data_IF_797400838698
#
_entry.id   IF_797400838698
#
_cell.length_a   1.000
_cell.length_b   1.000
_cell.length_c   1.000
_cell.angle_alpha   90.00
_cell.angle_beta   90.00
_cell.angle_gamma   90.00
#
_symmetry.space_group_name_H-M   'P 1'
#
loop_
_entity.id
_entity.type
_entity.pdbx_description
1 polymer ?
#
# COMPACT_ATOMS: atom_id res chain seq x y z
N UNK A 1 -5.64 -17.31 16.34
CA UNK A 1 -4.17 -17.40 16.10
C UNK A 1 -2.42 -16.75 16.32
N UNK A 2 -1.85 -16.93 17.03
CA UNK A 2 -0.89 -15.68 17.32
C UNK A 2 -0.20 -15.07 15.69
N UNK A 3 -0.14 -13.57 15.94
CA UNK A 3 0.80 -13.07 14.90
C UNK A 3 2.34 -13.70 14.27
N UNK A 4 2.96 -14.40 15.74
CA UNK A 4 4.38 -15.08 15.38
C UNK A 4 4.10 -16.86 14.45
N UNK A 5 2.84 -16.85 14.20
CA UNK A 5 2.94 -18.17 13.18
C UNK A 5 2.67 -17.97 12.19
N UNK A 6 2.16 -17.28 11.62
CA UNK A 6 2.06 -16.59 10.66
C UNK A 6 2.93 -15.98 9.35
N UNK A 7 2.85 -15.80 8.04
CA UNK A 7 3.22 -15.97 7.08
C UNK A 7 3.20 -14.65 6.67
N UNK A 8 4.12 -13.53 6.46
CA UNK A 8 3.78 -12.08 6.13
C UNK A 8 4.74 -11.48 5.34
N UNK A 9 4.17 -11.01 3.95
CA UNK A 9 4.71 -10.84 2.86
C UNK A 9 5.28 -9.51 2.77
N UNK A 10 5.78 -8.56 3.16
CA UNK A 10 5.84 -6.77 2.49
C UNK A 10 5.71 -6.51 0.61
N UNK A 11 4.81 -6.58 0.32
CA UNK A 11 5.07 -5.93 -1.11
C UNK A 11 4.87 -4.32 -1.79
N UNK A 12 5.56 -3.56 -2.29
CA UNK A 12 5.80 -2.55 -2.67
C UNK A 12 5.51 -2.40 -4.47
N UNK A 13 4.47 -2.04 -4.58
CA UNK A 13 4.20 -1.99 -6.41
C UNK A 13 4.50 -0.43 -6.47
N UNK A 14 5.51 -0.74 -7.55
CA UNK A 14 6.06 0.66 -7.94
C UNK A 14 6.03 0.48 -9.63
N UNK A 15 6.14 1.37 -10.40
CA UNK A 15 6.46 2.23 -11.77
C UNK A 15 6.91 3.45 -12.20
N UNK A 16 7.78 3.44 -13.05
CA UNK A 16 8.51 3.92 -13.28
C UNK A 16 7.65 5.10 -13.62
N UNK A 17 6.59 5.37 -14.50
CA UNK A 17 6.09 6.30 -14.62
C UNK A 17 4.80 7.17 -13.94
N UNK A 18 5.11 8.18 -13.29
CA UNK A 18 4.13 8.92 -12.17
C UNK A 18 4.20 10.01 -13.21
N UNK A 19 2.31 10.01 -13.06
CA UNK A 19 1.72 11.60 -13.21
C UNK A 19 2.21 12.81 -12.91
N UNK A 20 2.28 12.77 -11.83
CA UNK A 20 2.37 14.08 -10.80
C UNK A 20 3.97 14.54 -10.41
N UNK A 21 4.94 13.52 -10.32
CA UNK A 21 6.32 13.76 -10.09
C UNK A 21 7.20 12.99 -11.08
N UNK A 22 8.03 13.16 -12.35
CA UNK A 22 8.53 12.03 -13.33
C UNK A 22 9.41 11.51 -12.49
N UNK A 23 9.45 9.92 -12.55
CA UNK A 23 10.06 9.43 -12.34
C UNK A 23 9.87 8.91 -10.73
N UNK A 24 9.53 9.22 -10.18
CA UNK A 24 9.34 9.30 -8.46
C UNK A 24 10.25 8.65 -7.86
N UNK A 25 9.86 7.17 -7.69
CA UNK A 25 10.46 5.96 -7.36
C UNK A 25 12.58 5.94 -7.50
N UNK A 26 12.80 6.80 -8.35
CA UNK A 26 14.27 7.02 -8.36
C UNK A 26 14.93 8.23 -8.16
N UNK A 27 13.81 9.12 -7.27
CA UNK A 27 14.45 10.41 -7.00
C UNK A 27 15.31 10.09 -5.88
N UNK A 28 16.62 10.65 -5.91
CA UNK A 28 17.29 10.46 -4.94
C UNK A 28 17.21 11.40 -3.31
N UNK A 29 17.38 10.40 -1.89
CA UNK A 29 17.58 10.91 -1.17
C UNK A 29 18.66 10.70 -0.13
N UNK A 30 19.15 11.68 -0.06
CA UNK A 30 20.99 11.25 1.07
C UNK A 30 21.30 9.92 -0.12
N UNK A 31 21.36 10.17 -1.26
CA UNK A 31 22.40 9.60 -2.41
C UNK A 31 21.76 8.10 -3.30
N UNK A 32 20.37 7.58 -2.27
CA UNK A 32 20.09 6.46 -2.63
C UNK A 32 18.37 6.66 -3.28
N UNK A 33 18.06 6.27 -4.10
CA UNK A 33 16.37 6.08 -4.54
C UNK A 33 15.49 5.95 -3.66
N UNK A 34 14.52 6.56 -3.78
CA UNK A 34 12.86 6.61 -2.86
C UNK A 34 12.83 5.10 -2.67
N UNK A 35 12.90 4.24 -3.87
CA UNK A 35 12.38 2.98 -3.88
C UNK A 35 13.27 2.30 -2.82
N UNK A 36 14.23 2.47 -3.43
CA UNK A 36 15.64 1.29 -2.20
C UNK A 36 15.63 2.07 -0.91
N UNK A 37 15.49 3.22 -0.30
CA UNK A 37 15.07 3.74 1.20
C UNK A 37 13.60 3.25 1.97
N UNK A 38 12.30 2.79 0.97
CA UNK A 38 11.13 2.52 1.32
C UNK A 38 11.53 1.02 1.49
N UNK A 39 12.29 0.42 0.14
CA UNK A 39 12.16 -1.58 0.27
C UNK A 39 13.07 -1.29 1.77
N UNK A 40 14.43 -0.54 1.65
CA UNK A 40 15.47 -1.49 3.15
C UNK A 40 14.49 -1.00 4.43
N UNK A 41 13.84 0.08 4.54
CA UNK A 41 12.91 0.25 5.93
C UNK A 41 11.85 -1.22 6.01
N UNK A 42 11.57 -1.05 5.47
CA UNK A 42 10.64 -2.34 5.39
C UNK A 42 11.19 -3.77 5.99
N UNK A 43 12.32 -3.80 5.33
CA UNK A 43 13.06 -5.61 5.80
C UNK A 43 13.48 -5.22 6.97
N UNK A 44 13.97 -4.24 7.57
CA UNK A 44 14.60 -3.76 8.60
C UNK A 44 13.87 -3.87 9.60
N UNK A 45 12.69 -3.94 9.27
CA UNK A 45 10.97 -4.54 10.13
C UNK A 45 11.13 -5.89 10.29
N UNK A 46 11.45 -6.50 9.55
CA UNK A 46 11.74 -8.34 9.77
C UNK A 46 11.03 -8.81 9.33
N UNK A 47 10.32 -8.46 8.14
CA UNK A 47 9.35 -9.05 7.33
C UNK A 47 9.99 -9.39 6.01
N UNK A 48 9.66 -10.65 4.97
CA UNK A 48 10.05 -10.75 3.76
C UNK A 48 9.54 -9.49 2.97
N UNK A 49 10.51 -9.08 2.21
CA UNK A 49 10.04 -7.70 1.39
C UNK A 49 10.10 -7.73 0.41
N UNK A 50 9.43 -7.41 -1.08
CA UNK A 50 9.51 -7.42 -2.09
C UNK A 50 9.28 -5.96 -3.15
N UNK A 51 9.49 -5.71 -4.21
CA UNK A 51 9.15 -4.67 -4.81
C UNK A 51 8.69 -5.62 -5.91
N UNK A 52 7.43 -5.05 -6.40
CA UNK A 52 7.11 -5.73 -7.74
C UNK A 52 6.70 -3.94 -8.84
N UNK A 53 7.11 -4.41 -9.64
CA UNK A 53 7.69 -3.59 -10.94
C UNK A 53 7.51 -3.96 -12.39
N UNK A 54 7.41 -3.11 -13.30
CA UNK A 54 7.30 -2.76 -14.86
C UNK A 54 8.73 -2.33 -15.30
N UNK A 55 9.62 -1.77 -13.88
CA UNK A 55 10.69 -1.36 -14.56
C UNK A 55 12.16 -2.25 -14.03
N UNK A 56 12.37 -2.34 -14.91
CA UNK A 56 13.87 -2.94 -14.84
C UNK A 56 14.91 -1.45 -14.42
N UNK A 57 14.77 -0.38 -14.22
CA UNK A 57 15.67 0.46 -13.53
C UNK A 57 15.33 0.54 -12.44
N UNK A 58 13.44 0.25 -11.63
CA UNK A 58 13.32 0.39 -10.75
C UNK A 58 14.21 -1.04 -9.87
N UNK A 59 14.14 -2.35 -10.76
CA UNK A 59 14.70 -3.47 -10.12
C UNK A 59 16.29 -3.40 -9.84
N UNK A 60 17.20 -3.00 -10.46
CA UNK A 60 18.56 -2.80 -10.58
C UNK A 60 18.41 -2.36 -9.46
N UNK A 61 18.18 -1.80 -8.35
CA UNK A 61 18.20 -1.30 -7.00
C UNK A 61 17.73 -1.61 -5.71
N UNK A 62 16.95 -2.87 -6.42
CA UNK A 62 16.53 -4.31 -5.25
C UNK A 62 17.16 -5.21 -5.38
N UNK A 63 17.25 -6.33 -3.79
CA UNK A 63 18.01 -6.85 -3.94
C UNK A 63 17.70 -8.41 -4.51
N UNK A 64 18.47 -8.88 -4.94
CA UNK A 64 18.57 -10.00 -6.17
C UNK A 64 17.51 -10.91 -6.03
N UNK A 65 17.00 -11.26 -6.28
CA UNK A 65 15.20 -12.37 -5.98
C UNK A 65 14.49 -11.32 -5.26
N UNK A 66 14.17 -9.85 -5.20
CA UNK A 66 13.40 -9.59 -4.26
C UNK A 66 12.58 -8.52 -5.38
N UNK A 67 13.05 -8.29 -6.48
CA UNK A 67 12.43 -7.64 -7.26
C UNK A 67 11.54 -8.81 -8.30
N UNK A 68 10.47 -8.54 -8.10
CA UNK A 68 9.70 -9.52 -9.53
C UNK A 68 9.04 -8.24 -10.28
N UNK A 69 9.63 -8.57 -11.62
CA UNK A 69 9.11 -8.38 -12.74
C UNK A 69 7.29 -8.22 -13.19
N UNK A 70 6.41 -7.31 -13.56
CA UNK A 70 5.14 -7.08 -14.02
C UNK A 70 5.24 -6.91 -15.31
N UNK A 71 3.89 -7.46 -15.98
CA UNK A 71 3.25 -6.19 -16.57
C UNK A 71 2.55 -4.92 -16.50
N UNK A 72 2.17 -4.08 -17.58
CA UNK A 72 1.71 -2.96 -17.17
C UNK A 72 -0.10 -3.38 -16.25
N UNK A 73 -0.23 -2.40 -15.02
CA UNK A 73 -1.15 -2.76 -14.39
C UNK A 73 -1.71 -1.04 -13.68
N UNK A 74 -3.16 -1.45 -13.80
CA UNK A 74 -3.82 -0.17 -13.48
C UNK A 74 -3.37 0.83 -12.26
N UNK A 75 -3.45 0.06 -11.29
CA UNK A 75 -2.97 0.48 -10.00
C UNK A 75 -2.47 -0.48 -8.78
N UNK A 76 -1.65 -0.03 -7.69
CA UNK A 76 -1.04 -0.92 -6.54
C UNK A 76 -1.27 -2.75 -6.12
N UNK A 77 -3.00 -2.55 -6.41
CA UNK A 77 -3.17 -3.93 -5.80
C UNK A 77 -3.19 -4.37 -7.19
N UNK A 78 -3.37 -4.15 -7.90
CA UNK A 78 -3.90 -4.86 -9.71
C UNK A 78 -2.48 -5.99 -10.06
N UNK A 79 -1.39 -4.53 -9.29
CA UNK A 79 -0.07 -5.49 -9.83
C UNK A 79 0.49 -6.21 -8.86
N UNK A 80 -0.01 -6.24 -7.69
CA UNK A 80 0.15 -7.29 -6.59
C UNK A 80 -0.08 -8.30 -7.20
N UNK A 81 -1.47 -7.91 -7.28
CA UNK A 81 -2.41 -9.64 -7.80
C UNK A 81 -1.94 -10.48 -9.11
N UNK A 82 -1.00 -9.54 -10.06
CA UNK A 82 -0.81 -9.97 -11.38
C UNK A 82 0.10 -11.21 -10.85
N UNK A 83 0.88 -10.70 -10.01
CA UNK A 83 2.45 -11.86 -9.40
C UNK A 83 1.34 -12.16 -8.06
N UNK A 84 0.31 -12.49 -8.22
CA UNK A 84 0.16 -13.48 -6.39
C UNK A 84 0.38 -15.02 -6.24
N UNK A 85 0.68 -15.45 -7.65
CA UNK A 85 1.29 -16.98 -7.71
C UNK A 85 2.87 -16.71 -7.01
N UNK A 86 3.71 -15.69 -7.02
CA UNK A 86 4.90 -15.53 -6.28
C UNK A 86 4.70 -16.02 -4.31
N UNK A 87 3.70 -15.63 -4.22
CA UNK A 87 3.49 -15.18 -2.70
C UNK A 87 2.18 -16.54 -2.10
N UNK A 88 2.54 -17.78 -2.83
CA UNK A 88 1.74 -18.68 -2.54
C UNK A 88 1.78 -19.39 -0.74
N UNK A 89 3.06 -18.94 -0.52
CA UNK A 89 3.55 -19.63 1.34
C UNK A 89 3.38 -18.37 2.08
N UNK A 90 2.63 -17.10 1.59
CA UNK A 90 2.36 -16.29 3.01
C UNK A 90 0.63 -16.20 3.14
N UNK A 91 0.55 -16.10 4.59
CA UNK A 91 -0.61 -15.75 4.78
C UNK A 91 -1.36 -14.17 4.53
N UNK A 92 -0.41 -13.36 4.71
CA UNK A 92 -0.77 -12.01 4.82
C UNK A 92 -0.02 -11.49 3.74
N UNK A 93 -0.59 -10.56 2.67
CA UNK A 93 0.03 -9.69 2.02
C UNK A 93 0.13 -8.14 2.19
N UNK A 94 0.56 -7.67 2.75
CA UNK A 94 0.73 -6.01 3.00
C UNK A 94 1.35 -5.05 1.22
N UNK A 95 0.45 -4.35 1.22
CA UNK A 95 0.55 -3.42 0.16
C UNK A 95 1.23 -2.24 0.86
N UNK A 96 2.77 -1.63 0.71
CA UNK A 96 3.09 -0.32 1.30
C UNK A 96 3.60 0.48 0.23
N UNK A 97 2.97 1.60 0.20
CA UNK A 97 3.29 2.75 -0.87
C UNK A 97 4.68 2.94 -0.92
N UNK A 98 5.25 2.95 -2.12
CA UNK A 98 7.23 3.26 -2.88
C UNK A 98 7.26 4.82 -2.29
N UNK A 99 6.80 5.42 -1.70
CA UNK A 99 6.64 6.82 -1.40
C UNK A 99 6.42 6.87 -0.01
N UNK A 100 5.92 6.04 0.44
CA UNK A 100 6.55 6.33 2.10
C UNK A 100 7.21 5.93 2.67
N UNK A 101 8.43 7.13 2.98
CA UNK A 101 10.12 7.41 3.33
C UNK A 101 10.13 6.84 4.77
N UNK A 102 8.89 7.23 5.59
CA UNK A 102 8.78 7.18 6.70
C UNK A 102 8.06 6.21 7.65
N UNK A 103 7.98 5.43 7.12
CA UNK A 103 6.84 3.74 7.26
C UNK A 103 8.16 3.10 8.53
N UNK A 104 6.98 3.23 9.25
CA UNK A 104 8.08 2.15 10.70
C UNK A 104 7.22 1.16 11.12
N UNK A 105 7.63 0.19 11.47
CA UNK A 105 6.90 -0.63 12.63
C UNK A 105 5.62 -0.66 13.50
N UNK A 106 5.66 0.36 14.05
CA UNK A 106 4.77 1.06 14.94
C UNK A 106 3.50 1.56 14.03
N UNK A 107 3.76 1.95 12.32
CA UNK A 107 2.61 2.23 11.62
C UNK A 107 2.44 1.05 11.03
N UNK A 108 2.96 -0.26 10.90
CA UNK A 108 2.33 -1.62 10.40
C UNK A 108 1.39 -2.39 11.10
N UNK A 109 2.45 -2.53 12.83
CA UNK A 109 1.70 -3.53 13.83
C UNK A 109 0.11 -3.10 14.21
N UNK A 110 -0.85 -2.38 14.03
CA UNK A 110 -2.15 -1.88 14.00
C UNK A 110 -2.64 -3.14 13.29
N UNK A 111 -2.28 -2.61 11.92
CA UNK A 111 -2.80 -3.17 10.51
C UNK A 111 -2.74 -5.02 10.48
N UNK A 112 -1.38 -5.13 10.76
CA UNK A 112 -1.24 -6.30 10.97
C UNK A 112 -1.64 -7.26 11.70
N UNK A 113 -2.03 -7.04 13.02
CA UNK A 113 -2.86 -7.94 14.03
C UNK A 113 -4.12 -7.23 13.65
N UNK A 114 -4.74 -6.44 13.24
CA UNK A 114 -6.04 -6.70 13.05
C UNK A 114 -6.53 -7.31 11.73
N UNK A 115 -5.83 -7.97 10.70
CA UNK A 115 -6.12 -8.55 9.58
C UNK A 115 -5.39 -10.07 10.26
N UNK A 116 -5.09 -10.32 11.16
CA UNK A 116 -5.47 -11.54 11.73
C UNK A 116 -6.47 -12.24 11.48
N UNK A 117 -7.32 -11.91 11.62
CA UNK A 117 -9.19 -11.80 12.33
C UNK A 117 -9.94 -11.43 10.92
N UNK A 118 -9.38 -10.82 10.01
CA UNK A 118 -10.65 -9.83 8.93
C UNK A 118 -9.66 -10.16 8.02
N UNK A 119 -10.43 -10.31 6.05
CA UNK A 119 -9.92 -10.37 5.26
C UNK A 119 -9.29 -9.09 4.37
N UNK A 120 -9.46 -8.16 4.92
CA UNK A 120 -8.90 -6.67 4.44
C UNK A 120 -8.55 -5.67 5.61
N UNK A 121 -7.56 -4.77 5.77
CA UNK A 121 -7.39 -4.16 7.05
C UNK A 121 -6.13 -3.16 6.46
N UNK A 122 -7.30 -1.44 6.48
CA UNK A 122 -6.38 -0.85 6.03
C UNK A 122 -6.12 0.12 7.31
N UNK A 123 -5.56 1.80 7.30
CA UNK A 123 -5.73 2.47 8.60
C UNK A 123 -5.34 3.78 8.27
N UNK A 124 -5.58 4.61 8.96
CA UNK A 124 -6.23 6.00 9.09
C UNK A 124 -4.78 6.38 10.29
N UNK A 125 -5.22 8.06 10.08
CA UNK A 125 -4.70 8.67 11.00
C UNK A 125 -5.51 9.96 11.41
N UNK A 126 -6.03 10.31 12.44
CA UNK A 126 -7.11 11.25 13.34
C UNK A 126 -6.25 12.55 12.11
N UNK A 127 -7.57 13.58 11.84
CA UNK A 127 -7.59 14.11 10.67
C UNK A 127 -6.67 14.25 9.31
N UNK A 128 -7.36 15.32 8.05
CA UNK A 128 -7.32 15.23 7.26
C UNK A 128 -6.79 16.30 6.45
N UNK A 129 -6.07 16.93 5.28
CA UNK A 129 -5.65 18.03 4.96
C UNK A 129 -6.96 17.62 3.38
N UNK A 130 -7.00 18.86 2.71
CA UNK A 130 -8.17 19.10 1.75
C UNK A 130 -7.91 18.01 0.73
N UNK A 131 -6.35 17.88 0.24
CA UNK A 131 -5.88 16.83 -1.07
C UNK A 131 -5.83 15.08 -0.40
N UNK A 132 -5.91 15.26 0.98
CA UNK A 132 -5.76 13.80 1.13
C UNK A 132 -7.29 12.58 0.84
N UNK A 133 -6.37 11.66 0.74
CA UNK A 133 -7.78 10.87 0.55
C UNK A 133 -8.02 10.39 2.30
N UNK A 134 -9.04 10.09 2.16
CA UNK A 134 -10.09 10.19 3.39
C UNK A 134 -10.40 9.15 3.43
N UNK A 135 -10.87 8.53 4.94
CA UNK A 135 -12.13 7.45 4.94
C UNK A 135 -12.95 7.69 5.65
N UNK A 136 -13.91 7.42 5.29
CA UNK A 136 -15.59 7.40 6.00
C UNK A 136 -15.70 6.21 6.96
N UNK A 137 -15.13 6.08 7.92
CA UNK A 137 -15.49 5.06 8.98
C UNK A 137 -16.34 4.81 9.58
N UNK A 138 -17.05 3.93 10.05
CA UNK A 138 -18.00 3.66 11.47
C UNK A 138 -17.43 2.20 12.18
N UNK A 139 -17.39 2.41 13.69
CA UNK A 139 -16.84 0.91 14.34
C UNK A 139 -15.96 0.39 13.43
N UNK A 140 -14.62 0.73 13.01
CA UNK A 140 -13.68 0.15 13.21
C UNK A 140 -13.74 -0.38 10.99
N UNK A 141 -15.31 -0.52 10.66
CA UNK A 141 -15.43 -0.33 9.29
C UNK A 141 -15.47 0.84 8.34
N UNK A 142 -14.56 0.49 7.16
CA UNK A 142 -15.05 1.73 6.14
C UNK A 142 -16.70 1.59 5.46
N UNK A 143 -16.86 2.52 5.13
CA UNK A 143 -17.86 2.99 4.62
C UNK A 143 -18.15 3.60 3.20
N UNK A 144 -16.69 4.92 3.29
CA UNK A 144 -15.97 4.54 1.81
C UNK A 144 -14.75 5.69 1.98
N UNK A 145 -14.21 5.37 0.82
CA UNK A 145 -12.72 6.15 0.74
C UNK A 145 -13.30 7.62 -0.72
N UNK A 146 -12.70 8.68 -0.34
CA UNK A 146 -12.70 9.67 -1.52
C UNK A 146 -11.71 10.60 -1.06
N UNK A 147 -11.61 11.28 -2.57
CA UNK A 147 -10.66 12.28 -2.62
C UNK A 147 -11.38 13.90 -2.68
N UNK A 148 -12.58 13.81 -2.76
CA UNK A 148 -13.43 14.59 -2.87
C UNK A 148 -13.10 15.75 -1.23
N UNK A 149 -13.44 17.35 -1.52
CA UNK A 149 -13.51 17.63 -0.03
C UNK A 149 -14.81 18.02 0.58
N UNK A 150 -14.61 16.76 1.58
CA UNK A 150 -15.94 16.57 2.14
C UNK A 150 -15.32 16.97 3.45
N UNK A 151 -15.80 17.54 3.99
CA UNK A 151 -15.97 18.41 5.98
C UNK A 151 -15.66 17.30 7.01
N UNK A 152 -15.63 16.08 6.65
CA UNK A 152 -15.36 14.86 7.79
C UNK A 152 -14.55 13.64 7.01
N UNK A 153 -14.03 12.56 7.94
CA UNK A 153 -13.01 11.61 7.88
C UNK A 153 -11.91 11.79 8.19
N UNK A 154 -11.18 10.76 8.34
CA UNK A 154 -9.76 10.82 9.02
C UNK A 154 -9.03 10.31 7.65
N UNK A 155 -7.75 10.71 7.89
CA UNK A 155 -6.72 10.67 6.56
C UNK A 155 -6.47 9.11 6.31
N UNK A 156 -6.40 8.45 5.08
CA UNK A 156 -6.35 7.19 4.85
C UNK A 156 -4.64 6.96 4.23
N UNK A 157 -4.10 6.32 4.74
CA UNK A 157 -2.56 6.35 4.49
C UNK A 157 -2.18 5.29 3.36
N UNK A 158 -2.88 4.24 2.28
CA UNK A 158 -2.70 3.78 1.10
C UNK A 158 -2.15 2.27 1.75
N UNK A 159 -2.19 2.05 3.45
CA UNK A 159 -1.60 0.85 3.20
C UNK A 159 -2.61 -0.32 3.57
N UNK A 160 -1.88 -1.23 2.91
CA UNK A 160 -3.27 -2.81 3.06
C UNK A 160 -2.35 -3.51 3.80
N UNK A 161 -3.37 -4.84 4.41
CA UNK A 161 -2.98 -5.88 4.39
C UNK A 161 -4.00 -6.64 4.02
N UNK A 162 -4.05 -7.93 3.27
CA UNK A 162 -4.72 -8.93 2.66
C UNK A 162 -4.49 -10.09 3.24
N UNK A 163 -5.75 -10.79 3.11
CA UNK A 163 -5.81 -12.68 2.88
C UNK A 163 -5.43 -12.58 1.30
N UNK A 164 -4.45 -13.67 0.94
CA UNK A 164 -4.35 -13.75 -0.22
C UNK A 164 -5.75 -13.89 -1.50
N UNK A 165 -6.58 -14.58 -0.85
CA UNK A 165 -8.12 -14.68 -1.61
C UNK A 165 -8.54 -13.86 -2.22
N UNK A 166 -8.27 -12.19 -1.48
CA UNK A 166 -8.52 -11.27 -1.98
C UNK A 166 -8.09 -10.56 -3.27
N UNK A 167 -6.84 -10.24 -3.41
CA UNK A 167 -5.89 -10.06 -4.35
C UNK A 167 -6.37 -11.41 -5.61
N UNK A 168 -6.42 -12.24 -5.50
CA UNK A 168 -7.10 -13.59 -6.17
C UNK A 168 -8.36 -13.11 -7.11
N UNK A 169 -9.27 -12.65 -6.13
CA UNK A 169 -11.20 -12.33 -7.12
C UNK A 169 -10.52 -10.63 -7.31
N UNK A 170 -9.31 -10.30 -7.17
CA UNK A 170 -9.45 -8.19 -7.24
C UNK A 170 -9.51 -8.25 -9.10
N UNK A 171 -9.65 -8.80 -9.88
CA UNK A 171 -9.67 -8.64 -11.06
C UNK A 171 -11.10 -8.96 -11.64
N UNK A 172 -12.34 -9.90 -10.54
CA UNK A 172 -13.54 -9.87 -10.81
C UNK A 172 -14.15 -8.92 -10.43
N UNK A 173 -13.56 -8.38 -9.39
CA UNK A 173 -14.86 -6.84 -9.06
C UNK A 173 -14.87 -5.82 -9.62
N UNK A 174 -16.12 -5.28 -9.82
CA UNK A 174 -16.31 -3.70 -10.72
C UNK A 174 -15.90 -2.80 -10.18
N UNK A 175 -15.47 -1.80 -11.02
CA UNK A 175 -15.03 -0.68 -10.53
C UNK A 175 -16.53 0.39 -10.57
N UNK A 176 -17.28 0.23 -9.45
CA UNK A 176 -18.54 0.79 -9.65
C UNK A 176 -18.62 2.57 -9.59
N UNK A 177 -17.38 2.93 -9.01
CA UNK A 177 -17.05 4.37 -8.78
C UNK A 177 -15.66 4.78 -9.43
N UNK A 178 -15.45 4.42 -10.79
CA UNK A 178 -14.49 4.98 -11.57
C UNK A 178 -14.02 6.33 -11.43
N UNK A 179 -15.00 7.27 -11.23
CA UNK A 179 -14.34 8.83 -11.32
C UNK A 179 -13.38 9.21 -9.70
N UNK A 180 -13.86 8.47 -8.55
CA UNK A 180 -12.99 8.50 -7.50
C UNK A 180 -11.48 8.28 -7.76
N UNK A 181 -11.43 6.70 -8.95
CA UNK A 181 -10.21 6.74 -9.01
C UNK A 181 -9.06 5.67 -7.83
N UNK A 182 -10.09 5.26 -6.73
CA UNK A 182 -9.44 4.89 -5.72
C UNK A 182 -9.64 3.58 -5.59
N UNK A 183 -8.63 2.62 -5.82
CA UNK A 183 -9.02 0.72 -5.64
C UNK A 183 -9.24 0.38 -4.76
N UNK A 184 -9.45 0.54 -3.48
CA UNK A 184 -9.94 0.02 -2.69
C UNK A 184 -11.47 0.58 -2.80
N UNK A 185 -12.38 1.19 -3.36
CA UNK A 185 -13.59 1.32 -3.43
C UNK A 185 -14.06 0.08 -4.15
N UNK A 186 -13.40 -0.62 -4.59
CA UNK A 186 -13.54 -1.50 -6.42
C UNK A 186 -13.68 -2.83 -4.62
N UNK A 187 -13.09 -2.81 -3.67
CA UNK A 187 -13.22 -4.10 -2.73
C UNK A 187 -14.21 -3.89 -2.03
N UNK A 188 -14.12 -2.98 -1.33
CA UNK A 188 -15.38 -2.10 -0.42
C UNK A 188 -16.52 -2.81 -1.00
N UNK A 189 -16.51 -2.85 -1.85
CA UNK A 189 -18.55 -3.55 -2.78
C UNK A 189 -18.79 -5.00 -2.60
N UNK A 190 -17.51 -5.48 -2.02
CA UNK A 190 -17.41 -6.94 -2.32
C UNK A 190 -17.19 -7.66 -0.75
N UNK A 191 -16.24 -6.82 0.07
CA UNK A 191 -16.16 -7.19 1.17
C UNK A 191 -15.75 -6.28 2.20
N UNK A 192 -15.82 -6.14 3.62
CA UNK A 192 -15.83 -5.35 4.65
C UNK A 192 -14.45 -5.30 4.81
N UNK A 193 -13.98 -3.63 4.45
CA UNK A 193 -12.76 -2.99 4.86
C UNK A 193 -12.40 -2.85 6.54
N UNK A 194 -11.50 -3.36 7.18
CA UNK A 194 -11.37 -2.79 8.66
C UNK A 194 -10.43 -1.68 8.67
N UNK A 195 -10.94 -0.70 9.85
CA UNK A 195 -10.29 0.26 9.35
C UNK A 195 -9.20 0.55 10.74
N UNK A 196 -8.30 0.65 10.89
CA UNK A 196 -7.47 0.60 12.45
C UNK A 196 -6.73 1.99 12.45
N UNK A 197 -6.77 2.58 13.41
CA UNK A 197 -6.09 4.36 13.95
C UNK A 197 -4.56 3.45 13.71
N UNK A 198 -3.71 4.57 13.14
CA UNK A 198 -2.63 4.37 13.24
C UNK A 198 -1.46 5.68 13.43
N UNK A 199 -0.30 5.79 13.42
CA UNK A 199 0.57 6.85 13.58
C UNK A 199 2.03 6.57 12.75
N UNK A 200 1.63 8.01 11.84
CA UNK A 200 2.18 8.09 10.92
C UNK A 200 2.89 9.74 10.95
N UNK A 201 3.84 10.13 11.26
CA UNK A 201 4.30 11.49 10.98
C UNK A 201 5.29 11.77 9.25
N UNK A 202 5.34 10.75 9.06
CA UNK A 202 5.56 11.12 7.66
C UNK A 202 5.18 12.09 6.44
N UNK A 203 6.41 12.09 5.68
CA UNK A 203 5.63 12.88 4.43
C UNK A 203 5.33 11.80 3.30
N UNK A 204 4.74 11.83 2.71
CA UNK A 204 4.38 11.02 1.21
C UNK A 204 5.06 11.83 0.19
N UNK A 205 5.93 11.24 -0.31
CA UNK A 205 6.23 12.26 -1.62
C UNK A 205 5.44 12.25 -3.27
N UNK A 206 4.89 13.50 -3.16
CA UNK A 206 4.08 13.40 -4.24
C UNK A 206 4.06 14.53 -5.34
N UNK A 207 4.79 15.42 -4.76
CA UNK A 207 4.99 16.56 -6.02
C UNK A 207 6.83 17.25 -5.87
N UNK A 208 7.10 17.67 -6.57
CA UNK A 208 8.37 18.70 -6.26
C UNK A 208 8.48 19.28 -4.96
N UNK A 209 7.81 19.74 -3.92
CA UNK A 209 7.56 20.57 -2.91
C UNK A 209 8.03 19.65 -1.75
N UNK A 210 7.23 18.32 -2.09
CA UNK A 210 7.91 17.66 -0.86
C UNK A 210 9.32 17.02 -0.83
N UNK A 211 10.28 17.68 -1.68
CA UNK A 211 11.64 17.53 -2.08
C UNK A 211 12.56 18.09 -1.38
N UNK A 212 11.87 19.20 -0.48
CA UNK A 212 12.51 20.15 0.29
C UNK A 212 12.86 20.35 2.08
#
# INVERSE_FOLDING_TARGET
>A
MNIDDIKIAIVIPARLESSRLKQKMLIKFDGEPLIRLVYDKCRLMGYDTYVVTDSEEIAKHITIGNAIMTGDCENGTARIASVLDKFKEYDIIVNVQGDMLDITKKTLDPVLRDCVHNDVTTCYTKGCKPNDVKVIHQEGHALWFTRAPVGYGDRHLGIYAYRPHILRSYDLFDDEYPQERLEQNRILGHYNIQVVETTYDGVEINTEQDLF
#
